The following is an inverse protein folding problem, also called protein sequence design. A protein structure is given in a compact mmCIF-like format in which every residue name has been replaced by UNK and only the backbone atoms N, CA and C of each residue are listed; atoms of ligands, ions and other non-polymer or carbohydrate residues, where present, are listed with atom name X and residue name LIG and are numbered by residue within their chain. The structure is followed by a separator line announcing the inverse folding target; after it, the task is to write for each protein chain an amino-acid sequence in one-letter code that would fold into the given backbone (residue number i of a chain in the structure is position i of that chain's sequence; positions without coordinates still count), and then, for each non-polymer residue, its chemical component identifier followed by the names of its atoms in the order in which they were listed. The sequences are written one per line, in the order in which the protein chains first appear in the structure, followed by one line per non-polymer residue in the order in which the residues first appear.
data_IF_797655459965
#
_entry.id   IF_797655459965
#
_cell.length_a   1.000
_cell.length_b   1.000
_cell.length_c   1.000
_cell.angle_alpha   90.00
_cell.angle_beta   90.00
_cell.angle_gamma   90.00
#
_symmetry.space_group_name_H-M   'P 1'
#
loop_
_entity.id
_entity.type
_entity.pdbx_description
1 polymer ?
#
# COMPACT_ATOMS: atom_id res chain seq x y z
N UNK A 1 33.54 -26.06 18.63
CA UNK A 1 33.23 -24.74 17.56
C UNK A 1 32.55 -24.98 16.37
N UNK A 2 32.62 -26.57 15.54
CA UNK A 2 31.52 -26.89 14.47
C UNK A 2 30.38 -27.06 14.71
N UNK A 3 29.95 -27.22 15.64
CA UNK A 3 28.36 -27.79 16.10
C UNK A 3 27.39 -26.54 16.20
N UNK A 4 28.28 -25.83 17.10
CA UNK A 4 27.57 -24.34 16.75
C UNK A 4 27.29 -23.61 15.90
N UNK A 5 28.43 -24.02 14.83
CA UNK A 5 27.71 -23.14 12.89
C UNK A 5 26.84 -23.81 12.54
N UNK A 6 26.57 -25.08 12.39
CA UNK A 6 25.86 -25.91 11.91
C UNK A 6 24.30 -25.47 12.07
N UNK A 7 24.04 -25.37 13.58
CA UNK A 7 22.89 -25.18 14.09
C UNK A 7 23.06 -23.86 13.60
N UNK A 8 23.53 -22.45 13.35
CA UNK A 8 23.12 -21.77 13.30
C UNK A 8 22.93 -21.28 11.11
N UNK A 9 23.33 -22.09 10.88
CA UNK A 9 22.89 -22.20 9.45
C UNK A 9 22.03 -22.84 9.10
N UNK A 10 21.79 -23.85 9.91
CA UNK A 10 20.00 -24.55 9.76
C UNK A 10 18.48 -23.62 10.16
N UNK A 11 19.22 -22.86 11.67
CA UNK A 11 18.56 -21.86 11.70
C UNK A 11 17.86 -21.05 10.42
N UNK A 12 19.54 -20.05 9.60
CA UNK A 12 18.94 -19.18 8.81
C UNK A 12 18.32 -19.90 7.67
N UNK A 13 17.88 -21.63 7.21
CA UNK A 13 17.37 -21.62 6.26
C UNK A 13 16.10 -22.49 6.88
N UNK A 14 16.29 -22.57 8.06
CA UNK A 14 14.70 -22.23 8.21
C UNK A 14 13.91 -21.30 8.35
N UNK A 15 14.68 -20.35 8.94
CA UNK A 15 13.72 -18.76 8.68
C UNK A 15 13.72 -18.11 6.97
N UNK A 16 14.16 -18.72 6.27
CA UNK A 16 14.24 -17.98 4.94
C UNK A 16 14.08 -19.01 3.66
N UNK A 17 13.81 -18.50 2.56
CA UNK A 17 14.02 -19.43 1.41
C UNK A 17 14.18 -18.38 0.21
N UNK A 18 14.61 -19.35 -0.35
CA UNK A 18 15.51 -18.40 -1.93
C UNK A 18 14.87 -17.18 -2.14
N UNK A 19 15.74 -16.34 -1.89
CA UNK A 19 15.09 -15.02 -2.67
C UNK A 19 15.20 -13.92 -1.16
N UNK A 20 14.72 -14.32 -0.21
CA UNK A 20 14.28 -13.51 0.77
C UNK A 20 15.76 -12.81 1.52
N UNK A 21 15.08 -11.49 1.43
CA UNK A 21 16.54 -10.99 2.40
C UNK A 21 16.60 -11.08 3.26
N UNK A 22 17.84 -10.81 3.67
CA UNK A 22 18.44 -11.17 5.30
C UNK A 22 18.82 -9.98 5.89
N UNK A 23 18.76 -9.09 6.64
CA UNK A 23 19.19 -8.11 7.23
C UNK A 23 20.38 -8.45 8.19
N UNK A 24 21.60 -7.59 8.01
CA UNK A 24 22.54 -7.55 9.12
C UNK A 24 22.10 -7.09 11.06
N UNK A 25 21.07 -6.03 10.41
CA UNK A 25 20.34 -6.12 11.97
C UNK A 25 20.36 -6.99 12.71
N UNK A 26 19.24 -7.83 11.89
CA UNK A 26 18.32 -9.72 12.37
C UNK A 26 19.25 -10.35 12.49
N UNK A 27 20.06 -10.53 11.37
CA UNK A 27 21.07 -11.54 11.92
C UNK A 27 21.68 -11.45 13.03
N UNK A 28 22.13 -10.07 13.55
CA UNK A 28 23.12 -9.99 15.02
C UNK A 28 22.01 -9.95 16.14
N UNK A 29 20.60 -9.93 16.07
CA UNK A 29 19.24 -10.24 17.08
C UNK A 29 19.66 -11.73 17.09
N UNK A 30 19.75 -12.35 16.10
CA UNK A 30 19.80 -13.64 16.09
C UNK A 30 21.09 -14.41 16.00
N UNK A 31 22.14 -13.74 17.03
CA UNK A 31 23.67 -14.15 17.13
C UNK A 31 24.51 -14.30 16.17
N UNK A 32 23.78 -14.28 15.36
CA UNK A 32 25.14 -13.99 13.69
C UNK A 32 25.65 -12.83 13.12
N UNK A 33 26.69 -12.94 13.80
CA UNK A 33 27.42 -11.58 13.52
C UNK A 33 28.04 -11.30 12.28
N UNK A 34 28.61 -10.24 12.03
CA UNK A 34 28.77 -9.77 10.74
C UNK A 34 30.28 -10.60 10.75
N UNK A 35 31.35 -10.96 11.34
CA UNK A 35 31.92 -11.89 11.04
C UNK A 35 31.98 -13.28 10.34
N UNK A 36 30.38 -14.13 11.42
CA UNK A 36 29.74 -14.78 10.74
C UNK A 36 28.87 -15.37 9.32
N UNK A 37 28.27 -13.64 9.32
CA UNK A 37 27.57 -13.33 8.07
C UNK A 37 28.51 -13.55 6.40
N UNK A 38 29.53 -12.79 6.76
CA UNK A 38 30.99 -12.93 5.91
C UNK A 38 31.10 -14.24 5.75
N UNK A 39 31.52 -14.63 6.79
CA UNK A 39 31.79 -16.53 6.35
C UNK A 39 30.67 -17.18 5.14
N UNK A 40 29.55 -17.04 5.62
CA UNK A 40 28.60 -17.31 4.89
C UNK A 40 28.05 -16.74 3.35
N UNK A 41 29.13 -15.44 3.40
CA UNK A 41 28.47 -15.13 2.05
C UNK A 41 29.68 -15.18 0.98
N UNK A 42 30.92 -16.07 1.69
CA UNK A 42 32.09 -16.62 1.19
C UNK A 42 31.60 -17.84 0.89
N UNK A 43 31.07 -18.79 1.78
CA UNK A 43 31.18 -19.84 1.30
C UNK A 43 29.53 -20.12 0.43
N UNK A 44 29.08 -18.69 -0.49
CA UNK A 44 27.57 -19.03 -0.89
C UNK A 44 26.56 -19.24 -0.35
N UNK A 45 26.29 -19.47 0.95
CA UNK A 45 24.98 -19.61 1.79
C UNK A 45 24.11 -18.51 1.52
N UNK A 46 24.48 -17.14 1.27
CA UNK A 46 23.94 -15.67 1.57
C UNK A 46 24.92 -15.27 0.52
N UNK A 47 24.22 -14.70 -0.32
CA UNK A 47 24.55 -13.12 -1.53
C UNK A 47 24.54 -11.56 -0.96
N UNK A 48 25.41 -11.38 -1.23
CA UNK A 48 25.63 -9.96 -0.99
C UNK A 48 24.66 -8.63 -1.86
N UNK A 49 23.50 -7.85 -1.53
CA UNK A 49 22.50 -7.03 -2.49
C UNK A 49 23.31 -5.35 -2.25
N UNK A 50 23.73 -5.31 -0.72
CA UNK A 50 23.53 -3.90 -0.23
C UNK A 50 24.36 -4.17 1.05
N UNK A 51 25.28 -2.60 1.44
CA UNK A 51 26.02 -2.47 2.81
C UNK A 51 24.88 -3.14 3.80
N UNK A 52 25.19 -4.20 4.48
CA UNK A 52 24.36 -4.52 5.74
C UNK A 52 23.32 -5.50 5.26
N UNK A 53 23.06 -6.08 3.86
CA UNK A 53 21.90 -6.54 3.11
C UNK A 53 22.30 -7.89 2.56
N UNK A 54 21.71 -9.09 2.61
CA UNK A 54 21.93 -9.94 1.76
C UNK A 54 20.61 -11.06 1.68
N UNK A 55 21.06 -11.31 0.81
CA UNK A 55 19.86 -12.56 0.15
C UNK A 55 20.16 -13.89 0.11
N UNK A 56 19.24 -14.72 -0.06
CA UNK A 56 19.65 -16.06 0.27
C UNK A 56 19.30 -17.00 -1.38
N UNK A 57 20.43 -17.42 -1.43
CA UNK A 57 20.53 -17.57 -3.00
C UNK A 57 19.63 -18.90 -3.41
N UNK A 58 19.12 -19.17 -4.71
CA UNK A 58 18.52 -20.54 -4.74
C UNK A 58 19.48 -21.59 -5.41
N UNK A 59 18.91 -22.34 -5.90
CA UNK A 59 19.67 -23.77 -6.28
C UNK A 59 19.65 -23.31 -7.51
N UNK A 60 19.51 -22.35 -8.60
CA UNK A 60 19.68 -21.71 -9.85
C UNK A 60 20.12 -20.47 -9.31
N UNK A 61 21.37 -19.43 -9.81
CA UNK A 61 21.90 -17.93 -10.15
C UNK A 61 20.43 -17.17 -10.17
N UNK A 62 19.80 -17.31 -10.78
CA UNK A 62 18.39 -16.69 -11.22
C UNK A 62 17.55 -16.66 -10.16
N UNK A 63 17.30 -16.81 -8.99
CA UNK A 63 16.62 -16.40 -7.78
C UNK A 63 17.14 -15.73 -7.37
N UNK A 64 16.50 -13.92 -7.55
CA UNK A 64 16.97 -12.94 -6.72
C UNK A 64 15.99 -12.22 -5.91
N UNK A 65 16.26 -11.24 -5.20
CA UNK A 65 15.15 -10.78 -4.30
C UNK A 65 14.26 -9.69 -5.41
N UNK A 66 12.61 -9.67 -5.12
CA UNK A 66 11.54 -9.11 -5.54
C UNK A 66 11.46 -7.89 -4.31
N UNK A 67 10.84 -7.34 -4.71
CA UNK A 67 10.47 -6.01 -4.32
C UNK A 67 8.86 -6.84 -3.26
N UNK A 68 8.26 -7.87 -3.00
CA UNK A 68 7.94 -8.29 -1.49
C UNK A 68 9.15 -8.36 -1.19
N UNK A 69 10.21 -9.21 -1.20
CA UNK A 69 11.11 -10.00 0.22
C UNK A 69 11.31 -8.57 0.46
N UNK A 70 11.49 -7.38 -0.30
CA UNK A 70 11.89 -6.02 0.41
C UNK A 70 10.99 -5.25 1.37
N UNK A 71 9.63 -5.55 1.09
CA UNK A 71 8.55 -5.18 1.99
C UNK A 71 8.17 -6.04 2.85
N UNK A 72 8.30 -7.36 2.91
CA UNK A 72 8.37 -8.54 4.17
C UNK A 72 9.42 -7.90 5.03
N UNK A 73 10.98 -8.04 4.48
CA UNK A 73 11.80 -7.97 5.74
C UNK A 73 11.80 -6.70 6.38
N UNK A 74 11.34 -5.70 5.79
CA UNK A 74 11.01 -4.39 6.41
C UNK A 74 9.56 -4.60 7.53
N UNK A 75 8.93 -5.39 7.19
CA UNK A 75 7.62 -5.76 8.84
C UNK A 75 8.44 -7.13 9.26
N UNK A 76 9.34 -7.71 8.63
CA UNK A 76 9.45 -8.73 9.78
C UNK A 76 10.73 -8.95 10.71
N UNK A 77 11.58 -8.24 9.89
CA UNK A 77 13.18 -8.03 10.09
C UNK A 77 13.50 -6.75 11.04
N UNK A 78 13.05 -5.52 10.57
CA UNK A 78 12.66 -4.39 10.84
C UNK A 78 11.68 -3.88 11.59
N UNK A 79 10.71 -4.46 11.85
CA UNK A 79 9.56 -4.25 12.72
C UNK A 79 8.83 -3.13 12.30
N UNK A 80 9.04 -2.75 11.12
CA UNK A 80 8.29 -1.06 10.73
C UNK A 80 7.04 -1.52 9.86
N UNK A 81 6.47 -0.65 10.47
CA UNK A 81 4.82 -0.89 10.03
C UNK A 81 4.40 0.00 8.41
N UNK A 82 4.74 -0.68 7.93
CA UNK A 82 4.56 -0.64 6.08
C UNK A 82 3.57 -1.56 5.61
N UNK A 83 3.17 -1.19 4.46
CA UNK A 83 2.24 -2.15 4.15
C UNK A 83 1.90 -2.04 2.69
N UNK A 84 1.38 -2.40 1.96
CA UNK A 84 0.84 -2.43 0.04
C UNK A 84 -0.33 -1.76 0.00
N UNK A 85 -0.62 -0.67 -0.35
CA UNK A 85 -1.57 0.71 -0.03
C UNK A 85 -2.48 0.42 -1.19
N UNK A 86 -3.38 1.94 -1.32
CA UNK A 86 -3.80 2.35 -2.25
C UNK A 86 -4.19 1.23 -3.50
N UNK A 87 -3.41 1.21 -5.01
CA UNK A 87 -4.05 0.65 -6.35
C UNK A 87 -3.09 -0.34 -5.99
N UNK A 88 -1.99 -0.22 -6.06
CA UNK A 88 -1.19 -1.56 -5.70
C UNK A 88 -2.15 -2.71 -4.57
N UNK A 89 -2.47 -2.13 -3.31
CA UNK A 89 -3.26 -3.15 -2.64
C UNK A 89 -4.79 -3.53 -3.45
N UNK A 90 -5.54 -2.72 -4.35
CA UNK A 90 -6.65 -3.23 -4.96
C UNK A 90 -6.12 -4.27 -5.71
N UNK A 91 -5.40 -4.05 -6.97
CA UNK A 91 -5.02 -4.69 -8.29
C UNK A 91 -4.24 -6.15 -7.15
N UNK A 92 -3.22 -6.41 -6.35
CA UNK A 92 -3.37 -7.82 -5.70
C UNK A 92 -4.46 -8.80 -4.62
N UNK A 93 -5.62 -7.64 -4.39
CA UNK A 93 -6.88 -7.90 -4.27
C UNK A 93 -7.80 -8.21 -5.55
N UNK A 94 -7.50 -8.41 -6.57
CA UNK A 94 -8.23 -8.56 -8.21
C UNK A 94 -9.38 -7.54 -7.95
N UNK A 95 -9.44 -6.33 -7.66
CA UNK A 95 -9.93 -5.30 -7.35
C UNK A 95 -10.08 -4.22 -8.39
N UNK A 96 -9.19 -4.00 -9.31
CA UNK A 96 -8.88 -3.07 -10.18
C UNK A 96 -7.56 -4.14 -11.25
N UNK A 97 -8.50 -3.70 -12.72
CA UNK A 97 -8.23 -4.14 -14.12
C UNK A 97 -7.25 -3.79 -14.15
N UNK A 98 -6.50 -3.20 -13.73
CA UNK A 98 -5.37 -2.00 -14.24
C UNK A 98 -4.43 -2.68 -14.46
N UNK A 99 -4.19 -3.50 -15.34
CA UNK A 99 -2.52 -3.93 -15.92
C UNK A 99 -1.44 -2.69 -16.07
N UNK A 100 -1.25 -2.60 -14.77
CA UNK A 100 0.29 -1.39 -15.75
C UNK A 100 0.90 -1.85 -16.64
N UNK A 101 1.27 -1.55 -18.09
CA UNK A 101 1.87 -1.77 -18.97
C UNK A 101 3.23 -1.05 -18.79
N UNK A 102 3.62 -0.48 -17.35
CA UNK A 102 5.50 -0.23 -17.55
C UNK A 102 5.62 -0.51 -15.88
N UNK A 103 6.90 -0.80 -15.64
CA UNK A 103 7.05 -1.22 -14.68
C UNK A 103 6.38 -0.72 -13.19
N UNK A 104 6.13 -2.59 -12.93
CA UNK A 104 5.41 -2.36 -11.54
C UNK A 104 5.51 -1.04 -10.73
N UNK A 105 4.95 0.39 -10.92
CA UNK A 105 5.05 1.21 -9.92
C UNK A 105 4.07 0.55 -8.39
N UNK A 106 4.81 0.34 -7.42
CA UNK A 106 4.29 0.19 -6.14
C UNK A 106 3.96 0.85 -5.24
N UNK A 107 2.58 0.78 -4.51
CA UNK A 107 1.90 2.24 -3.66
C UNK A 107 2.94 1.34 -2.30
N UNK A 108 3.27 2.19 -1.48
CA UNK A 108 3.70 1.57 0.26
C UNK A 108 2.77 2.94 1.00
N UNK A 109 1.81 2.26 2.04
CA UNK A 109 1.47 3.06 2.56
C UNK A 109 2.56 3.32 4.08
N UNK A 110 2.64 4.41 4.24
CA UNK A 110 3.97 4.71 5.58
C UNK A 110 3.43 5.16 6.66
N UNK A 111 3.89 5.01 7.85
CA UNK A 111 3.21 6.41 8.91
C UNK A 111 4.23 7.20 9.12
N UNK A 112 3.44 8.52 9.35
CA UNK A 112 4.08 9.90 9.17
C UNK A 112 5.27 10.17 9.60
N UNK A 113 6.17 10.63 8.89
CA UNK A 113 7.83 11.12 9.52
C UNK A 113 8.47 9.01 9.43
N UNK A 114 8.42 8.23 9.26
CA UNK A 114 8.28 7.12 9.02
C UNK A 114 9.68 7.09 8.00
N UNK A 115 10.99 6.43 8.82
CA UNK A 115 12.72 6.47 8.13
C UNK A 115 12.67 5.21 7.68
N UNK A 116 12.54 5.28 6.43
CA UNK A 116 12.51 4.08 5.53
C UNK A 116 14.10 3.69 5.42
N UNK A 117 14.86 2.83 5.33
CA UNK A 117 16.35 2.38 5.30
C UNK A 117 16.40 2.77 3.70
N UNK A 118 18.04 3.52 3.67
CA UNK A 118 17.80 3.41 2.12
C UNK A 118 18.31 2.67 1.04
N UNK A 119 19.01 1.20 1.57
CA UNK A 119 18.65 0.35 0.48
C UNK A 119 17.41 -0.05 0.02
N UNK A 120 16.03 0.04 1.01
CA UNK A 120 15.16 0.13 0.36
C UNK A 120 14.34 0.90 -0.48
N UNK A 121 14.75 2.26 -0.39
CA UNK A 121 14.35 3.28 -1.63
C UNK A 121 15.28 2.96 -2.95
N UNK A 122 16.60 2.33 -2.67
CA UNK A 122 17.28 1.99 -3.81
C UNK A 122 17.03 0.82 -3.78
N UNK A 123 15.94 0.13 -3.95
CA UNK A 123 15.67 -1.52 -4.30
C UNK A 123 15.70 -1.83 -5.96
N UNK A 124 16.45 -2.47 -6.48
CA UNK A 124 16.75 -2.78 -7.82
C UNK A 124 15.44 -2.48 -8.77
N UNK A 125 15.48 -1.97 -9.63
CA UNK A 125 14.70 -2.11 -10.46
C UNK A 125 13.00 -1.75 -10.68
N UNK A 126 12.87 -1.00 -8.63
CA UNK A 126 11.38 -0.87 -8.25
C UNK A 126 11.50 0.33 -7.93
N UNK A 127 10.64 1.06 -7.98
CA UNK A 127 9.58 2.23 -7.94
C UNK A 127 8.64 2.22 -7.37
N UNK A 128 9.05 3.13 -5.96
CA UNK A 128 8.10 3.15 -4.37
C UNK A 128 7.52 4.53 -5.21
N UNK A 129 5.99 4.33 -4.80
CA UNK A 129 5.31 5.24 -4.19
C UNK A 129 4.81 5.50 -3.18
N UNK A 130 4.99 6.40 -2.25
CA UNK A 130 4.76 6.57 -0.58
C UNK A 130 3.51 7.13 -0.47
N UNK A 131 2.31 6.60 0.06
CA UNK A 131 1.28 7.59 0.68
C UNK A 131 0.97 7.26 1.80
N UNK A 132 0.15 8.27 2.43
CA UNK A 132 0.31 8.24 4.17
C UNK A 132 -0.98 9.02 4.38
N UNK A 133 -1.74 8.39 4.89
CA UNK A 133 -3.50 9.09 5.55
C UNK A 133 -2.84 9.52 6.50
N UNK A 134 -2.26 10.76 6.91
CA UNK A 134 -2.03 11.77 7.87
C UNK A 134 -3.10 11.80 8.99
N UNK A 135 -4.70 12.05 8.10
CA UNK A 135 -5.68 12.44 9.01
C UNK A 135 -7.06 11.18 9.11
N UNK A 136 -6.56 10.20 9.34
CA UNK A 136 -7.14 9.15 9.57
C UNK A 136 -6.58 7.77 10.43
N UNK A 137 -7.65 7.77 11.51
CA UNK A 137 -7.26 6.90 12.94
C UNK A 137 -7.13 5.19 11.97
N UNK A 138 -6.16 4.32 11.94
CA UNK A 138 -6.28 3.25 11.35
C UNK A 138 -6.10 2.34 13.04
N UNK A 139 -7.13 1.56 12.43
CA UNK A 139 -7.10 0.23 12.91
C UNK A 139 -6.87 -0.82 12.62
N UNK A 140 -5.54 -1.27 12.99
CA UNK A 140 -4.78 -2.53 12.40
C UNK A 140 -5.95 -3.71 11.82
N UNK A 141 -6.50 -4.44 12.60
CA UNK A 141 -7.59 -5.58 12.87
C UNK A 141 -8.53 -5.34 12.16
N UNK A 142 -8.57 -4.16 11.71
CA UNK A 142 -10.29 -3.94 10.50
C UNK A 142 -9.59 -3.37 9.22
N UNK A 143 -8.35 -2.38 9.30
CA UNK A 143 -8.03 -1.62 7.95
C UNK A 143 -7.14 -2.79 7.57
N UNK A 144 -6.57 -3.85 7.75
CA UNK A 144 -5.53 -4.47 7.08
C UNK A 144 -5.80 -5.65 6.86
N UNK A 145 -5.41 -6.75 5.79
CA UNK A 145 -5.35 -8.18 5.64
C UNK A 145 -3.98 -8.49 5.41
N UNK A 146 -3.85 -9.97 5.37
CA UNK A 146 -2.84 -10.52 4.72
C UNK A 146 -3.09 -11.12 3.19
N UNK A 147 -1.81 -10.79 2.67
CA UNK A 147 -2.35 -11.35 0.99
C UNK A 147 -0.57 -12.40 1.10
N UNK A 148 -0.99 -13.37 -0.35
CA UNK A 148 0.30 -13.75 -0.72
C UNK A 148 0.81 -13.27 -2.11
N UNK A 149 1.46 -12.38 -1.98
CA UNK A 149 2.06 -11.85 -3.31
C UNK A 149 3.23 -12.28 -3.85
N UNK A 150 3.43 -13.16 -5.12
CA UNK A 150 4.79 -13.63 -5.20
C UNK A 150 5.56 -14.56 -4.67
N UNK A 151 4.53 -14.95 -3.83
CA UNK A 151 5.03 -16.64 -2.39
C UNK A 151 5.50 -15.75 -1.12
N UNK A 152 5.13 -14.29 -1.08
CA UNK A 152 5.49 -13.74 0.70
C UNK A 152 4.04 -13.37 1.35
N UNK A 153 3.95 -13.52 2.07
CA UNK A 153 2.54 -12.49 2.65
C UNK A 153 2.89 -11.42 3.00
N UNK A 154 2.31 -10.32 2.82
CA UNK A 154 2.27 -9.31 2.94
C UNK A 154 1.18 -8.76 3.73
N UNK A 155 1.39 -7.17 4.26
CA UNK A 155 0.10 -6.69 4.82
C UNK A 155 -0.31 -5.58 3.75
N UNK A 156 -1.48 -5.86 3.22
CA UNK A 156 -2.47 -4.76 2.57
C UNK A 156 -3.41 -3.93 3.19
N UNK A 157 -3.78 -3.00 2.51
CA UNK A 157 -5.01 -2.00 2.72
C UNK A 157 -5.79 -2.82 2.78
N UNK A 158 -6.91 -2.98 3.43
CA UNK A 158 -8.54 -3.60 3.17
C UNK A 158 -9.01 -2.83 2.12
N UNK A 159 -10.21 -3.67 0.96
CA UNK A 159 -10.01 -2.75 0.09
C UNK A 159 -10.60 -1.64 0.08
N UNK A 160 -11.83 -1.45 1.44
CA UNK A 160 -12.31 0.13 1.98
C UNK A 160 -10.96 1.35 2.21
N UNK A 161 -10.19 0.88 3.29
CA UNK A 161 -8.87 1.16 3.21
C UNK A 161 -7.84 2.13 1.78
N UNK A 162 -7.54 1.02 1.23
CA UNK A 162 -6.90 1.33 -0.13
C UNK A 162 -7.98 2.39 -0.95
N UNK A 163 -9.05 2.17 -1.37
CA UNK A 163 -9.95 3.02 -1.91
C UNK A 163 -9.99 4.62 -1.25
N UNK A 164 -9.67 4.72 -0.24
CA UNK A 164 -9.20 5.87 0.65
C UNK A 164 -7.96 6.43 0.64
N UNK A 165 -6.80 5.47 0.70
CA UNK A 165 -5.70 5.98 -0.28
C UNK A 165 -5.31 6.53 -1.37
N UNK A 166 -6.25 5.75 -2.24
CA UNK A 166 -6.88 6.35 -3.93
C UNK A 166 -6.92 7.59 -4.00
N UNK A 167 -7.99 7.60 -2.95
CA UNK A 167 -8.81 9.42 -2.73
C UNK A 167 -7.81 10.20 -2.33
N UNK A 168 -6.79 10.06 -1.42
CA UNK A 168 -6.39 11.08 -0.16
C UNK A 168 -4.89 11.38 -1.27
N UNK A 169 -4.71 10.31 -2.75
CA UNK A 169 -3.70 10.88 -3.40
C UNK A 169 -3.66 11.51 -4.92
N UNK A 170 -5.31 11.68 -4.68
CA UNK A 170 -5.46 12.72 -5.65
C UNK A 170 -4.71 13.60 -6.11
N UNK A 171 -4.24 14.17 -7.63
CA UNK A 171 -3.46 15.33 -7.36
C UNK A 171 -1.87 15.41 -7.08
N UNK A 172 -2.40 14.14 -6.79
CA UNK A 172 -0.46 14.02 -6.30
C UNK A 172 0.29 12.46 -6.96
N UNK A 173 -0.37 11.46 -7.17
CA UNK A 173 0.10 10.13 -7.16
C UNK A 173 -0.96 9.77 -8.43
N UNK A 174 -2.08 10.56 -9.03
CA UNK A 174 -3.31 9.58 -9.47
C UNK A 174 -3.87 10.84 -9.79
N UNK A 175 -4.46 10.74 -11.10
CA UNK A 175 -5.20 11.71 -11.49
C UNK A 175 -6.86 12.06 -11.01
N UNK A 176 -8.22 12.22 -10.65
CA UNK A 176 -9.23 12.35 -10.73
C UNK A 176 -9.93 11.18 -11.40
N UNK A 177 -9.70 11.21 -12.54
CA UNK A 177 -10.16 10.91 -13.41
C UNK A 177 -9.82 9.06 -13.52
N UNK A 178 -8.78 9.24 -13.03
CA UNK A 178 -8.30 7.69 -13.49
C UNK A 178 -9.09 7.27 -11.69
N UNK A 179 -8.68 7.74 -10.50
CA UNK A 179 -9.37 7.64 -8.95
C UNK A 179 -11.07 7.03 -9.61
N UNK A 180 -12.08 7.73 -10.59
CA UNK A 180 -12.76 7.36 -10.66
C UNK A 180 -13.13 6.10 -11.84
N UNK A 181 -12.63 5.67 -12.45
CA UNK A 181 -12.35 4.43 -13.37
C UNK A 181 -12.11 3.36 -12.48
N UNK A 182 -11.58 3.38 -11.04
CA UNK A 182 -11.46 2.67 -10.36
C UNK A 182 -12.18 2.42 -9.50
N UNK A 183 -13.45 3.52 -9.11
CA UNK A 183 -14.11 3.45 -8.04
C UNK A 183 -15.23 2.66 -8.69
N UNK A 184 -15.66 3.14 -10.37
CA UNK A 184 -16.57 2.01 -10.87
C UNK A 184 -16.37 0.50 -10.72
N UNK A 185 -15.25 -0.03 -10.69
CA UNK A 185 -14.97 -1.21 -10.20
C UNK A 185 -15.41 -1.61 -8.52
N UNK A 186 -15.32 -0.52 -8.00
CA UNK A 186 -15.52 -1.06 -6.28
C UNK A 186 -16.71 -1.20 -6.06
N UNK A 187 -17.79 -2.30 -6.76
CA UNK A 187 -19.24 -2.47 -6.24
C UNK A 187 -19.72 -3.20 -5.24
N UNK A 188 -18.47 -4.12 -4.16
CA UNK A 188 -18.82 -4.65 -3.64
C UNK A 188 -18.58 -4.33 -2.21
N UNK A 189 -17.72 -2.77 -1.90
CA UNK A 189 -16.95 -2.62 -0.35
C UNK A 189 -18.19 -2.61 0.32
N UNK A 190 -17.74 -3.00 2.21
CA UNK A 190 -18.74 -3.30 3.00
C UNK A 190 -19.01 -2.28 3.46
N UNK A 191 -20.32 -1.28 3.39
CA UNK A 191 -20.71 -0.27 4.02
C UNK A 191 -20.20 -0.08 5.48
N UNK A 192 -20.43 -1.05 5.88
CA UNK A 192 -19.99 -0.98 7.16
C UNK A 192 -18.58 -0.39 8.17
N UNK A 193 -17.65 -1.13 7.18
CA UNK A 193 -16.32 -0.92 6.78
C UNK A 193 -16.25 0.80 6.89
N UNK A 194 -16.60 1.13 5.35
CA UNK A 194 -16.29 2.30 4.77
C UNK A 194 -17.34 3.78 5.71
N UNK A 195 -18.28 3.28 6.44
CA UNK A 195 -19.03 3.84 7.31
C UNK A 195 -17.53 4.47 8.37
N UNK A 196 -17.14 2.97 8.91
CA UNK A 196 -16.31 3.06 10.19
C UNK A 196 -14.87 3.77 9.58
N UNK A 197 -14.71 4.01 8.84
CA UNK A 197 -13.56 4.72 7.90
C UNK A 197 -13.72 5.92 8.02
N UNK A 198 -14.78 6.17 7.44
CA UNK A 198 -14.70 7.74 6.79
C UNK A 198 -15.45 8.45 8.47
N UNK A 199 -16.12 7.84 9.69
CA UNK A 199 -15.94 8.66 10.66
C UNK A 199 -15.20 8.85 11.38
N UNK A 200 -13.83 8.25 11.34
CA UNK A 200 -12.25 8.49 11.68
C UNK A 200 -11.82 8.98 11.53
N UNK A 201 -12.17 9.28 9.85
CA UNK A 201 -11.00 10.66 9.17
C UNK A 201 -11.84 11.93 9.47
N UNK A 202 -10.23 12.80 9.92
CA UNK A 202 -10.51 14.24 9.68
C UNK A 202 -10.52 15.15 8.32
N UNK A 203 -9.64 13.49 7.23
CA UNK A 203 -9.91 14.71 5.78
C UNK A 203 -10.81 14.69 4.96
N UNK A 204 -11.38 16.11 5.72
CA UNK A 204 -12.45 17.16 5.39
C UNK A 204 -12.70 16.57 3.62
N UNK A 205 -11.54 17.54 2.77
CA UNK A 205 -11.42 17.63 1.26
C UNK A 205 -11.85 15.67 0.88
N UNK A 206 -11.05 14.28 1.06
CA UNK A 206 -11.15 13.37 1.11
C UNK A 206 -12.44 12.35 1.05
N UNK A 207 -12.70 12.61 2.60
CA UNK A 207 -14.43 12.50 2.77
C UNK A 207 -15.35 12.20 1.65
N UNK A 208 -15.32 14.01 1.12
CA UNK A 208 -16.29 14.64 0.26
C UNK A 208 -15.77 13.70 -1.09
N UNK A 209 -14.60 13.72 -1.39
CA UNK A 209 -14.45 12.73 -2.80
C UNK A 209 -14.98 11.67 -2.66
N UNK A 210 -14.27 10.93 -1.58
CA UNK A 210 -14.91 9.49 -1.73
C UNK A 210 -16.12 9.45 -1.72
N UNK A 211 -17.13 10.25 -1.14
CA UNK A 211 -18.23 10.10 -1.22
C UNK A 211 -19.09 10.51 -2.33
N UNK A 212 -18.09 11.56 -2.97
CA UNK A 212 -18.85 11.85 -4.65
C UNK A 212 -18.58 10.96 -6.03
N UNK A 213 -17.51 10.10 -5.68
CA UNK A 213 -16.98 9.21 -6.37
C UNK A 213 -18.08 7.64 -6.19
N UNK A 214 -18.11 7.64 -5.10
CA UNK A 214 -19.03 6.65 -4.89
C UNK A 214 -20.47 6.79 -4.81
N UNK A 215 -21.09 8.06 -4.94
CA UNK A 215 -22.63 8.19 -5.26
C UNK A 215 -22.33 8.64 -7.21
N UNK A 216 -21.43 8.96 -7.56
CA UNK A 216 -21.39 9.62 -8.97
C UNK A 216 -21.25 8.39 -10.09
N UNK A 217 -20.83 7.16 -9.37
CA UNK A 217 -20.92 5.44 -9.90
C UNK A 217 -22.42 4.65 -9.25
N UNK A 218 -22.97 5.43 -8.57
CA UNK A 218 -24.33 4.61 -7.82
C UNK A 218 -24.34 3.79 -7.18
N UNK A 219 -23.08 3.09 -6.62
CA UNK A 219 -23.16 2.12 -5.69
C UNK A 219 -23.89 1.72 -4.49
N UNK A 220 -24.40 0.94 -4.21
CA UNK A 220 -25.40 0.44 -3.59
C UNK A 220 -24.85 0.36 -1.92
N UNK A 221 -23.89 0.20 -2.11
CA UNK A 221 -23.05 0.21 -0.58
C UNK A 221 -23.01 2.03 0.04
N UNK A 222 -23.13 2.33 -1.38
CA UNK A 222 -22.70 4.02 -0.86
C UNK A 222 -24.28 4.37 0.21
N UNK A 223 -25.67 3.79 -0.88
CA UNK A 223 -26.80 4.50 -0.04
C UNK A 223 -27.02 4.13 1.39
N UNK A 224 -26.35 2.80 1.88
CA UNK A 224 -26.22 2.68 3.15
C UNK A 224 -25.90 3.32 3.97
N UNK A 225 -24.89 4.74 3.42
CA UNK A 225 -23.82 4.99 4.80
C UNK A 225 -24.64 6.59 5.57
N UNK A 226 -24.52 6.59 6.43
CA UNK A 226 -24.81 7.66 7.26
C UNK A 226 -23.94 8.94 7.07
N UNK A 227 -24.35 10.08 6.04
CA UNK A 227 -23.64 11.49 5.93
C UNK A 227 -23.40 12.61 7.02
N UNK A 228 -24.17 11.86 7.95
CA UNK A 228 -24.66 12.91 9.08
C UNK A 228 -23.46 12.74 10.00
N UNK A 229 -22.99 11.31 10.70
CA UNK A 229 -21.84 11.09 11.16
C UNK A 229 -20.40 11.90 10.81
N UNK A 230 -20.25 12.01 9.70
CA UNK A 230 -19.03 11.76 8.28
C UNK A 230 -18.71 13.51 8.52
N UNK A 231 -17.24 13.32 8.90
CA UNK A 231 -16.72 15.16 8.78
C UNK A 231 -16.82 15.25 7.73
N UNK A 232 -17.41 16.39 7.05
CA UNK A 232 -17.71 17.15 5.94
C UNK A 232 -16.98 18.57 6.09
N UNK A 233 -17.05 18.72 7.41
CA UNK A 233 -16.57 20.20 7.09
C UNK A 233 -17.60 21.27 6.88
N UNK A 234 -16.83 22.85 6.24
CA UNK A 234 -17.30 23.59 5.83
C UNK A 234 -16.68 24.29 4.74
N UNK A 235 -17.41 25.05 3.74
CA UNK A 235 -17.00 26.02 2.61
C UNK A 235 -16.23 24.79 1.43
N UNK A 236 -16.51 25.76 0.67
CA UNK A 236 -15.98 25.38 -0.75
C UNK A 236 -14.64 24.87 -0.77
N UNK A 237 -14.09 23.59 -1.27
CA UNK A 237 -12.94 23.21 -1.75
C UNK A 237 -12.47 22.81 -3.19
N UNK A 238 -11.23 22.91 -3.68
CA UNK A 238 -10.91 23.22 -4.81
C UNK A 238 -10.53 21.92 -4.66
N UNK A 239 -10.63 20.92 -6.10
CA UNK A 239 -9.94 19.49 -6.04
C UNK A 239 -9.38 19.71 -7.56
N UNK A 240 -10.51 19.57 -8.43
CA UNK A 240 -10.05 19.55 -10.04
C UNK A 240 -9.53 21.39 -10.27
N UNK A 241 -8.87 21.44 -10.92
CA UNK A 241 -8.23 22.92 -11.67
C UNK A 241 -9.61 22.85 -12.83
N UNK A 242 -9.77 23.78 -12.98
CA UNK A 242 -10.93 24.36 -14.59
C UNK A 242 -11.98 23.19 -14.20
N UNK A 243 -12.08 22.79 -12.82
CA UNK A 243 -13.30 21.77 -12.74
C UNK A 243 -14.70 22.12 -12.70
N UNK A 244 -15.78 21.25 -12.87
CA UNK A 244 -17.19 22.35 -12.23
C UNK A 244 -17.24 21.98 -10.98
N UNK A 245 -18.13 22.82 -10.23
CA UNK A 245 -18.61 22.62 -8.82
C UNK A 245 -19.39 21.82 -8.70
N UNK A 246 -19.66 20.96 -7.54
CA UNK A 246 -20.65 20.04 -7.28
C UNK A 246 -21.26 20.51 -5.68
N UNK A 247 -22.47 21.04 -5.98
CA UNK A 247 -22.93 21.50 -5.05
C UNK A 247 -23.29 20.20 -3.28
N UNK A 248 -23.55 19.47 -3.96
CA UNK A 248 -23.59 18.51 -2.49
C UNK A 248 -22.59 18.31 -1.83
N UNK A 249 -21.34 17.81 -2.42
CA UNK A 249 -20.33 17.75 -2.14
C UNK A 249 -19.24 18.68 -1.37
N UNK A 250 -19.56 19.95 -2.06
CA UNK A 250 -18.71 21.34 -2.46
C UNK A 250 -17.33 21.26 -2.52
N UNK A 251 -17.02 20.72 -3.83
CA UNK A 251 -16.19 20.56 -4.46
C UNK A 251 -16.07 20.65 -5.39
N UNK A 252 -14.97 20.94 -6.42
CA UNK A 252 -14.59 21.16 -7.68
C UNK A 252 -14.22 19.68 -8.35
N UNK A 253 -15.11 19.22 -9.40
CA UNK A 253 -14.92 18.34 -9.68
C UNK A 253 -14.30 18.11 -10.98
N UNK A 254 -13.20 17.44 -12.20
CA UNK A 254 -13.24 17.44 -13.58
C UNK A 254 -14.46 17.79 -14.45
N UNK A 255 -14.42 18.25 -15.73
CA UNK A 255 -15.84 18.39 -16.14
C UNK A 255 -16.12 16.97 -16.98
N UNK A 256 -15.67 16.40 -17.08
CA UNK A 256 -15.75 14.74 -17.45
C UNK A 256 -16.38 14.15 -16.62
N UNK A 257 -16.80 14.51 -15.09
CA UNK A 257 -17.09 13.73 -14.55
C UNK A 257 -18.28 14.28 -13.84
N UNK A 258 -18.32 15.84 -14.43
CA UNK A 258 -19.88 16.54 -13.86
C UNK A 258 -21.16 15.95 -14.25
N UNK A 259 -22.00 15.75 -13.26
CA UNK A 259 -23.34 15.44 -13.81
C UNK A 259 -23.90 16.54 -13.92
N UNK A 260 -24.59 15.95 -15.27
CA UNK A 260 -25.19 16.20 -16.17
C UNK A 260 -26.58 16.72 -15.95
N UNK A 261 -27.00 18.03 -15.04
CA UNK A 261 -28.46 18.25 -14.81
C UNK A 261 -29.11 17.76 -15.72
N UNK A 262 -29.86 16.78 -15.82
CA UNK A 262 -31.11 16.56 -16.76
C UNK A 262 -31.93 17.77 -16.52
N UNK A 263 -32.09 18.20 -18.01
CA UNK A 263 -32.60 19.43 -18.30
C UNK A 263 -34.42 18.64 -18.37
N UNK A 264 -34.82 18.79 -17.05
CA UNK A 264 -36.52 18.50 -17.10
C UNK A 264 -36.72 20.17 -17.94
N UNK A 265 -37.16 19.69 -19.11
CA UNK A 265 -37.96 20.42 -20.34
C UNK A 265 -39.44 19.74 -19.41
N UNK A 266 -39.94 20.15 -18.84
CA UNK A 266 -41.59 19.54 -18.40
C UNK A 266 -42.71 19.67 -19.95
#
# INVERSE_FOLDING_TARGET
MSVKISSKINWLVNQTSPGSLVLQQWLTENDIRYSLAQKYTQSGWLKKLAAGVYYRPGASDDIKPQWPDALQALNTQLHLPVHLAGLSSLTHQGLSHYLALNQEQVWIGVKSKQILPKWFKEFPQQEWLFCGVHKLQILPEKDFKTVTVKGRELQVSSPELAAYEVVDEIGKLISFEHAAELFQGLVNLSPKKVQSLLERSQAVQTNRVFLFLSHYHGHQWAQRLDESSINLGSGKRQVAENGRYDERYQITVPESLSVKKEQNNG
#
